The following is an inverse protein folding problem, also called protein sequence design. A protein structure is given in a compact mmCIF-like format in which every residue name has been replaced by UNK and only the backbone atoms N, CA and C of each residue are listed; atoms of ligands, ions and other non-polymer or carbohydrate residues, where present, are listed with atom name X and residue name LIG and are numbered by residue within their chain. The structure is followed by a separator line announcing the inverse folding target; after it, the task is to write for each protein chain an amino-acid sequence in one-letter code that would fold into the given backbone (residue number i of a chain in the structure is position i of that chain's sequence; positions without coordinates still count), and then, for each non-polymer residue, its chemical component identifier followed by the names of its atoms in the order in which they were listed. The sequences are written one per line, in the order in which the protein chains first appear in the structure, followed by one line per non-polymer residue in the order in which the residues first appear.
data_IF_363995618427
#
_entry.id   IF_363995618427
#
_cell.length_a   1.000
_cell.length_b   1.000
_cell.length_c   1.000
_cell.angle_alpha   90.00
_cell.angle_beta   90.00
_cell.angle_gamma   90.00
#
_symmetry.space_group_name_H-M   'P 1'
#
loop_
_entity.id
_entity.type
_entity.pdbx_description
1 polymer ?
#
# COMPACT_ATOMS: atom_id res chain seq x y z
N UNK A 1 -11.19 36.60 -54.20
CA UNK A 1 -9.75 37.21 -53.75
C UNK A 1 -10.10 36.62 -52.37
N UNK A 2 -9.19 35.89 -51.57
CA UNK A 2 -8.45 35.06 -52.17
C UNK A 2 -8.53 33.72 -51.01
N UNK A 3 -8.49 32.11 -51.11
CA UNK A 3 -8.23 30.82 -50.57
C UNK A 3 -6.59 31.28 -49.92
N UNK A 4 -6.44 30.77 -48.75
CA UNK A 4 -4.99 30.31 -48.32
C UNK A 4 -5.38 29.15 -46.94
N UNK A 5 -5.04 28.26 -47.29
CA UNK A 5 -5.08 26.69 -46.45
C UNK A 5 -4.00 26.98 -44.93
N UNK A 6 -3.45 26.79 -44.38
CA UNK A 6 -2.61 26.65 -43.08
C UNK A 6 -1.52 25.62 -43.22
N UNK A 7 -0.46 25.85 -42.76
CA UNK A 7 0.88 25.43 -42.41
C UNK A 7 0.91 23.84 -41.72
N UNK A 8 1.34 22.77 -42.43
CA UNK A 8 1.59 21.83 -41.38
C UNK A 8 3.37 21.31 -41.51
N UNK A 9 3.95 21.34 -39.89
CA UNK A 9 5.31 20.16 -40.08
C UNK A 9 5.58 20.53 -38.10
N UNK A 10 6.15 18.92 -38.16
CA UNK A 10 6.75 17.86 -38.95
C UNK A 10 7.08 16.88 -37.30
N UNK A 11 6.78 15.74 -37.73
CA UNK A 11 7.10 14.25 -36.41
C UNK A 11 8.37 14.39 -36.22
N UNK A 12 9.19 14.10 -35.00
CA UNK A 12 10.06 13.57 -34.37
C UNK A 12 11.82 12.95 -35.00
N UNK A 13 12.49 13.39 -34.05
CA UNK A 13 13.25 11.10 -33.59
C UNK A 13 13.47 11.28 -32.23
N UNK A 14 13.38 10.36 -32.04
CA UNK A 14 14.20 9.57 -31.00
C UNK A 14 15.69 9.47 -30.20
N UNK A 15 15.69 9.75 -29.20
CA UNK A 15 16.43 9.19 -28.75
C UNK A 15 16.68 8.56 -27.43
N UNK A 16 16.90 6.94 -28.27
CA UNK A 16 17.38 5.34 -27.34
C UNK A 16 18.60 5.33 -27.91
N UNK A 17 19.21 5.29 -26.43
CA UNK A 17 21.00 4.50 -26.69
C UNK A 17 21.82 5.29 -26.50
N UNK A 18 22.35 5.29 -25.02
CA UNK A 18 23.37 5.40 -24.58
C UNK A 18 23.57 5.41 -22.57
N UNK A 19 23.96 4.30 -21.94
CA UNK A 19 25.19 3.65 -22.11
C UNK A 19 25.20 1.96 -21.44
N UNK A 20 25.31 1.38 -21.58
CA UNK A 20 25.64 -0.33 -21.16
C UNK A 20 26.97 -0.46 -21.60
N UNK A 21 27.90 -0.35 -20.50
CA UNK A 21 29.42 -1.36 -20.32
C UNK A 21 29.92 0.06 -19.25
N UNK A 22 30.22 -1.42 -18.39
CA UNK A 22 31.97 -0.90 -17.80
C UNK A 22 32.09 -2.08 -16.73
N UNK A 23 32.94 -3.32 -16.75
CA UNK A 23 32.84 -4.47 -16.55
C UNK A 23 34.20 -4.72 -15.36
N UNK A 24 33.93 -6.05 -14.12
CA UNK A 24 35.19 -5.85 -13.60
C UNK A 24 35.03 -6.32 -12.00
N UNK A 25 35.43 -7.68 -11.99
CA UNK A 25 36.47 -8.26 -11.99
C UNK A 25 36.83 -9.34 -10.40
N UNK A 26 36.48 -10.20 -10.25
CA UNK A 26 37.10 -10.94 -9.22
C UNK A 26 36.34 -10.97 -7.93
N UNK A 27 36.39 -12.22 -7.07
CA UNK A 27 37.03 -13.35 -7.16
C UNK A 27 36.58 -14.20 -5.72
N UNK A 28 36.16 -15.35 -6.70
CA UNK A 28 36.18 -16.80 -5.52
C UNK A 28 37.26 -16.81 -4.80
N UNK A 29 37.55 -17.44 -3.32
CA UNK A 29 38.65 -18.41 -3.47
C UNK A 29 38.01 -18.55 -1.89
N UNK A 30 37.94 -20.03 -1.55
CA UNK A 30 38.05 -20.92 -0.34
C UNK A 30 39.31 -20.99 0.23
N UNK A 31 38.92 -21.18 1.53
CA UNK A 31 40.20 -21.84 2.38
C UNK A 31 39.13 -22.00 3.61
N UNK A 32 39.70 -23.29 3.90
CA UNK A 32 39.63 -23.90 4.94
C UNK A 32 40.54 -24.09 5.54
N UNK A 33 40.63 -24.38 7.59
CA UNK A 33 41.63 -24.79 8.45
C UNK A 33 41.10 -25.31 9.27
N UNK A 34 41.21 -26.62 9.61
CA UNK A 34 40.82 -27.61 10.63
C UNK A 34 41.68 -27.74 11.52
N UNK A 35 41.67 -27.85 12.93
CA UNK A 35 42.40 -28.69 13.85
C UNK A 35 41.26 -29.56 14.99
N UNK A 36 41.69 -30.76 14.62
CA UNK A 36 41.84 -31.85 15.38
C UNK A 36 41.80 -31.56 17.12
N UNK A 37 41.69 -32.46 18.17
CA UNK A 37 41.45 -34.04 18.63
C UNK A 37 41.03 -34.27 19.97
N UNK A 38 39.96 -34.91 20.19
CA UNK A 38 39.89 -36.18 20.08
C UNK A 38 39.26 -36.46 21.48
N UNK A 39 39.35 -37.61 22.70
CA UNK A 39 38.11 -38.04 23.31
C UNK A 39 37.93 -38.43 24.64
N UNK A 40 37.33 -38.67 25.34
CA UNK A 40 37.17 -39.83 26.67
C UNK A 40 36.13 -39.34 27.19
N UNK A 41 35.06 -40.44 26.95
CA UNK A 41 34.73 -41.62 28.26
C UNK A 41 33.45 -41.41 28.96
N UNK A 42 32.40 -42.59 29.05
CA UNK A 42 30.83 -42.23 29.73
C UNK A 42 31.21 -43.42 30.90
N UNK A 43 31.09 -42.83 32.17
CA UNK A 43 29.50 -43.87 32.39
C UNK A 43 28.91 -43.30 33.48
N UNK A 44 27.58 -43.12 32.55
CA UNK A 44 26.05 -44.13 33.61
C UNK A 44 25.67 -43.52 35.10
N UNK A 45 24.27 -42.57 35.46
CA UNK A 45 23.75 -43.38 36.90
C UNK A 45 22.23 -42.39 36.48
N UNK A 46 21.12 -43.53 36.18
CA UNK A 46 19.63 -42.88 36.38
C UNK A 46 19.57 -43.15 37.78
N UNK A 47 17.83 -42.48 38.64
CA UNK A 47 17.55 -41.28 38.14
C UNK A 47 16.98 -40.74 39.93
N UNK A 48 16.62 -39.45 39.76
CA UNK A 48 15.91 -39.19 41.21
C UNK A 48 15.32 -37.88 40.67
N UNK A 49 14.10 -37.77 40.86
CA UNK A 49 12.24 -36.99 40.80
C UNK A 49 11.95 -36.07 41.56
N UNK A 50 12.56 -34.81 41.38
CA UNK A 50 11.76 -33.68 42.10
C UNK A 50 12.05 -32.51 41.14
N UNK A 51 10.67 -32.22 40.25
CA UNK A 51 10.05 -31.03 39.76
C UNK A 51 9.76 -29.91 41.57
N UNK A 52 10.21 -28.92 41.18
CA UNK A 52 8.91 -27.92 40.85
C UNK A 52 9.18 -26.47 39.64
N UNK A 53 8.41 -26.41 39.22
CA UNK A 53 8.58 -25.67 37.67
C UNK A 53 8.54 -23.69 37.98
N UNK A 54 9.58 -22.75 37.36
CA UNK A 54 9.04 -22.08 36.54
C UNK A 54 9.34 -21.02 35.92
N UNK A 55 8.81 -22.09 34.56
CA UNK A 55 9.28 -21.38 33.00
C UNK A 55 8.68 -20.28 33.43
N UNK A 56 8.94 -18.57 33.67
CA UNK A 56 8.31 -17.51 33.05
C UNK A 56 8.04 -17.49 31.47
N UNK A 57 7.12 -17.87 31.25
CA UNK A 57 6.76 -17.50 29.86
C UNK A 57 6.60 -16.35 29.57
N UNK A 58 7.93 -15.45 28.43
CA UNK A 58 7.89 -14.62 28.02
C UNK A 58 6.92 -14.70 27.20
N UNK A 59 6.25 -13.58 27.39
CA UNK A 59 4.94 -13.19 26.13
C UNK A 59 5.24 -12.90 24.78
N UNK A 60 5.04 -14.27 24.07
CA UNK A 60 5.30 -13.69 22.48
C UNK A 60 5.10 -12.15 21.73
N UNK A 61 5.85 -11.77 20.66
CA UNK A 61 4.94 -10.49 20.26
C UNK A 61 4.23 -10.87 19.71
N UNK A 62 3.46 -9.92 19.80
CA UNK A 62 1.84 -10.25 18.75
C UNK A 62 1.93 -10.44 17.27
N UNK A 63 1.52 -11.29 16.77
CA UNK A 63 2.08 -11.66 15.68
C UNK A 63 1.21 -10.79 14.57
N UNK A 64 2.24 -10.10 13.74
CA UNK A 64 1.81 -8.76 12.77
C UNK A 64 0.91 -9.82 11.94
N UNK A 65 -0.10 -9.58 11.66
CA UNK A 65 -1.01 -10.47 10.24
C UNK A 65 -0.91 -9.91 9.08
N UNK A 66 0.94 -9.84 8.86
CA UNK A 66 1.56 -10.26 7.21
C UNK A 66 0.40 -11.57 6.49
N UNK A 67 -0.81 -10.95 6.33
CA UNK A 67 -1.41 -11.25 5.15
C UNK A 67 -1.12 -11.99 4.17
N UNK A 68 -0.85 -13.49 4.29
CA UNK A 68 -0.45 -14.18 2.97
C UNK A 68 -1.12 -13.86 1.81
N UNK A 69 -2.11 -13.29 1.76
CA UNK A 69 -3.45 -13.27 0.91
C UNK A 69 -2.77 -11.86 -0.42
N UNK A 70 -3.02 -12.77 -1.64
CA UNK A 70 -2.85 -11.91 -2.80
C UNK A 70 -2.97 -10.78 -2.79
N UNK A 71 -2.61 -9.89 -3.35
CA UNK A 71 -2.93 -7.98 -3.51
C UNK A 71 -4.01 -8.39 -4.70
N UNK A 72 -5.13 -7.85 -4.23
CA UNK A 72 -6.75 -7.85 -4.67
C UNK A 72 -7.56 -6.60 -4.63
N UNK A 73 -8.75 -5.94 -5.05
CA UNK A 73 -9.26 -5.05 -4.28
C UNK A 73 -9.80 -5.61 -3.01
N UNK A 74 -10.43 -6.75 -2.56
CA UNK A 74 -10.74 -7.06 -1.33
C UNK A 74 -9.88 -6.88 -0.14
N UNK A 75 -8.33 -7.57 -0.76
CA UNK A 75 -7.29 -7.07 0.31
C UNK A 75 -7.13 -5.58 0.29
N UNK A 76 -7.58 -4.84 -0.76
CA UNK A 76 -6.79 -3.25 0.05
C UNK A 76 -8.15 -3.01 0.36
N UNK A 77 -9.46 -3.37 0.89
CA UNK A 77 -10.67 -2.57 1.64
C UNK A 77 -10.05 -3.45 3.03
N UNK A 78 -9.79 -4.51 3.37
CA UNK A 78 -9.57 -5.43 4.38
C UNK A 78 -8.11 -4.78 4.74
N UNK A 79 -7.20 -4.11 4.21
CA UNK A 79 -5.94 -3.16 4.55
C UNK A 79 -6.52 -1.88 5.29
N UNK A 80 -7.55 -1.51 4.21
CA UNK A 80 -7.82 0.20 4.75
C UNK A 80 -8.93 -0.36 6.05
N UNK A 81 -9.40 -1.29 6.46
CA UNK A 81 -10.48 -1.36 7.74
C UNK A 81 -9.31 -1.82 8.67
N UNK A 82 -8.48 -2.26 8.57
CA UNK A 82 -7.57 -3.12 9.48
C UNK A 82 -6.52 -1.56 9.80
N UNK A 83 -5.94 -0.79 8.76
CA UNK A 83 -5.29 -0.09 9.11
C UNK A 83 -6.16 1.49 9.91
N UNK A 84 -7.36 1.82 9.87
CA UNK A 84 -8.05 2.53 10.68
C UNK A 84 -8.30 2.24 11.68
N UNK A 85 -8.20 0.53 12.00
CA UNK A 85 -8.71 0.08 13.63
C UNK A 85 -7.20 0.06 14.18
N UNK A 86 -6.49 -0.14 13.71
CA UNK A 86 -5.33 -0.11 14.31
C UNK A 86 -4.20 1.49 14.47
N UNK A 87 -5.23 2.24 13.78
CA UNK A 87 -4.40 3.69 14.26
C UNK A 87 -3.36 4.34 12.94
N UNK A 88 -3.19 3.13 12.02
CA UNK A 88 -2.16 3.84 10.91
C UNK A 88 -2.62 4.39 10.18
N UNK A 89 -3.58 4.38 9.60
CA UNK A 89 -4.33 5.28 8.97
C UNK A 89 -4.59 6.04 9.86
N UNK A 90 -4.66 7.44 9.39
CA UNK A 90 -4.92 8.58 10.04
C UNK A 90 -6.00 8.92 9.36
N UNK A 91 -6.95 9.29 9.98
CA UNK A 91 -8.25 9.51 9.55
C UNK A 91 -8.75 11.38 10.09
N UNK A 92 -9.31 12.09 8.68
CA UNK A 92 -9.81 13.68 8.90
C UNK A 92 -8.82 14.81 9.86
N UNK A 93 -7.34 13.85 9.58
CA UNK A 93 -6.34 14.99 9.42
C UNK A 93 -5.81 15.67 7.91
N UNK A 94 -5.42 17.00 8.44
CA UNK A 94 -4.58 17.64 7.08
C UNK A 94 -3.79 16.78 6.42
N UNK A 95 -3.00 15.65 6.47
CA UNK A 95 -2.15 14.53 5.69
C UNK A 95 -3.07 13.41 5.92
N UNK A 96 -4.31 13.03 6.27
CA UNK A 96 -5.04 11.82 6.58
C UNK A 96 -5.41 11.37 4.55
N UNK A 97 -6.04 9.94 4.64
CA UNK A 97 -5.91 9.19 3.11
C UNK A 97 -6.96 9.24 3.17
N UNK A 98 -7.85 9.18 4.39
CA UNK A 98 -9.17 9.15 4.67
C UNK A 98 -10.24 9.86 5.34
N UNK A 99 -11.06 10.76 5.02
CA UNK A 99 -11.84 11.45 5.54
C UNK A 99 -13.22 10.90 5.68
N UNK A 100 -14.29 11.80 6.78
CA UNK A 100 -15.61 11.45 6.77
C UNK A 100 -16.25 12.86 6.25
N UNK A 101 -16.95 12.50 5.32
CA UNK A 101 -18.09 13.28 4.35
C UNK A 101 -19.26 13.46 3.85
N UNK A 102 -20.29 14.26 4.43
CA UNK A 102 -21.67 14.05 3.51
C UNK A 102 -22.19 12.64 4.32
N UNK A 103 -21.60 12.01 5.88
CA UNK A 103 -21.88 10.91 6.31
C UNK A 103 -21.08 9.57 5.78
N UNK A 104 -20.62 9.70 4.95
CA UNK A 104 -19.59 8.60 4.15
C UNK A 104 -18.11 9.01 4.57
N UNK A 105 -17.46 7.41 3.96
CA UNK A 105 -16.23 7.47 3.91
C UNK A 105 -15.63 8.27 2.84
N UNK A 106 -14.59 8.86 2.64
CA UNK A 106 -13.92 9.14 1.64
C UNK A 106 -12.22 8.84 1.37
N UNK A 107 -12.35 8.47 0.45
CA UNK A 107 -10.53 7.91 0.00
C UNK A 107 -9.70 9.06 -0.97
N UNK A 108 -9.18 9.58 -0.34
CA UNK A 108 -8.13 10.45 -1.14
C UNK A 108 -7.22 9.58 -2.01
N UNK A 109 -7.34 9.72 -3.37
CA UNK A 109 -7.09 9.08 -4.76
C UNK A 109 -5.72 10.63 -5.47
N UNK A 110 -4.32 10.19 -6.03
CA UNK A 110 -4.10 8.49 -5.66
C UNK A 110 -3.45 8.25 -4.46
N UNK A 111 -3.14 8.82 -3.33
CA UNK A 111 -2.45 8.77 -2.49
C UNK A 111 -2.80 7.81 -1.44
N UNK A 112 -4.37 7.10 -1.15
CA UNK A 112 -4.72 5.93 -0.46
C UNK A 112 -3.87 4.60 -1.26
N UNK A 113 -4.01 4.55 -2.57
CA UNK A 113 -3.73 3.08 -3.70
C UNK A 113 -1.62 3.69 -3.12
N UNK A 114 -1.56 4.49 -3.43
CA UNK A 114 -0.01 4.59 -3.14
C UNK A 114 0.92 4.07 -2.15
N UNK A 115 -0.43 4.36 -1.05
CA UNK A 115 0.55 3.60 0.46
C UNK A 115 0.13 2.55 0.15
N UNK A 116 -1.53 1.94 0.08
CA UNK A 116 -1.21 0.53 -0.10
C UNK A 116 0.12 -0.32 -1.00
N UNK A 117 -0.05 0.36 -2.17
CA UNK A 117 1.02 -0.47 -2.82
C UNK A 117 3.15 -0.60 -1.92
N UNK A 118 2.43 0.59 -1.51
CA UNK A 118 4.33 0.46 -0.95
C UNK A 118 4.43 -0.46 0.36
N UNK A 119 3.32 -0.35 0.95
CA UNK A 119 3.20 -1.71 1.80
C UNK A 119 2.70 -3.46 1.25
N UNK A 120 3.36 -3.44 0.05
CA UNK A 120 2.57 -4.32 -0.98
C UNK A 120 3.40 -4.88 -2.29
N UNK A 121 4.79 -5.13 -1.90
CA UNK A 121 5.71 -4.97 -3.31
C UNK A 121 5.24 -6.36 -4.33
N UNK A 122 4.45 -7.01 -3.72
CA UNK A 122 3.62 -7.79 -4.69
C UNK A 122 2.64 -6.65 -5.81
N UNK A 123 2.62 -5.86 -5.55
CA UNK A 123 1.52 -5.38 -6.57
C UNK A 123 2.57 -4.81 -7.77
N UNK A 124 3.59 -4.51 -7.36
CA UNK A 124 4.30 -4.01 -8.62
C UNK A 124 4.88 -4.95 -9.90
N UNK A 125 4.96 -6.31 -9.68
CA UNK A 125 4.44 -7.35 -10.81
C UNK A 125 3.68 -7.87 -11.10
N UNK A 126 2.73 -7.47 -10.44
CA UNK A 126 1.04 -7.68 -11.04
C UNK A 126 0.98 -6.22 -11.51
N UNK A 127 1.28 -5.26 -11.42
CA UNK A 127 1.04 -4.20 -12.47
C UNK A 127 1.76 -4.02 -13.57
N UNK A 128 2.96 -4.65 -13.97
CA UNK A 128 3.88 -4.82 -15.01
C UNK A 128 3.49 -5.72 -16.17
N UNK A 129 2.80 -6.98 -15.01
CA UNK A 129 2.39 -7.54 -16.45
C UNK A 129 0.97 -7.34 -17.15
N UNK A 130 0.15 -6.12 -16.52
CA UNK A 130 -0.42 -5.56 -17.57
C UNK A 130 -0.07 -3.91 -17.68
N UNK A 131 1.08 -3.23 -17.54
CA UNK A 131 1.41 -2.43 -18.43
C UNK A 131 1.04 -1.25 -17.61
N UNK A 132 0.52 -1.62 -16.15
CA UNK A 132 0.20 -0.35 -15.28
C UNK A 132 1.05 0.24 -14.39
N UNK A 133 0.82 1.40 -13.71
CA UNK A 133 1.69 1.93 -12.35
C UNK A 133 0.66 0.78 -11.07
N UNK A 134 2.01 0.80 -9.93
CA UNK A 134 1.26 0.02 -9.09
C UNK A 134 0.24 0.72 -8.35
N UNK A 135 0.02 1.81 -7.96
CA UNK A 135 -1.54 2.03 -7.53
C UNK A 135 -2.30 2.07 -8.21
N UNK A 136 -2.22 2.46 -9.97
CA UNK A 136 -3.69 2.29 -10.67
C UNK A 136 -3.99 0.83 -10.72
N UNK A 137 -3.10 0.11 -10.45
CA UNK A 137 -3.30 -1.37 -10.75
C UNK A 137 -4.70 -1.50 -9.22
N UNK A 138 -4.06 -1.44 -8.23
CA UNK A 138 -4.51 -1.40 -6.96
C UNK A 138 -6.24 -0.80 -7.55
N UNK A 139 -6.06 0.59 -7.93
CA UNK A 139 -7.31 1.24 -8.09
C UNK A 139 -8.00 0.83 -9.10
N UNK A 140 -7.64 0.21 -10.04
CA UNK A 140 -8.89 -0.64 -11.11
C UNK A 140 -9.57 -1.87 -10.06
N UNK A 141 -8.53 -2.20 -9.23
CA UNK A 141 -9.04 -3.59 -8.46
C UNK A 141 -9.94 -3.63 -8.20
N UNK A 142 -9.75 -2.04 -7.00
CA UNK A 142 -10.73 -1.33 -6.28
C UNK A 142 -11.81 -1.44 -6.69
N UNK A 143 -12.24 -0.58 -8.15
CA UNK A 143 -13.22 0.08 -8.89
C UNK A 143 -13.93 -0.79 -9.73
N UNK A 144 -13.40 -2.66 -9.51
CA UNK A 144 -14.09 -3.87 -10.04
C UNK A 144 -15.18 -4.01 -9.19
N UNK A 145 -15.28 -3.82 -7.08
CA UNK A 145 -15.71 -4.17 -6.81
C UNK A 145 -17.01 -3.20 -6.46
N UNK A 146 -17.10 -2.10 -7.09
CA UNK A 146 -18.14 -1.50 -7.23
C UNK A 146 -19.04 -0.75 -5.71
N UNK A 147 -17.86 -0.87 -4.68
CA UNK A 147 -18.10 -0.27 -3.14
C UNK A 147 -18.53 0.91 -3.42
N UNK A 148 -17.50 1.88 -4.50
CA UNK A 148 -17.77 3.06 -3.91
C UNK A 148 -19.32 4.02 -5.16
N UNK A 149 -19.44 5.47 -4.47
CA UNK A 149 -20.58 5.68 -5.59
C UNK A 149 -20.51 6.53 -6.40
N UNK A 150 -20.88 6.56 -7.60
CA UNK A 150 -20.89 6.98 -8.95
C UNK A 150 -21.67 8.04 -8.85
N UNK A 151 -21.32 9.67 -9.66
CA UNK A 151 -21.85 10.34 -10.32
C UNK A 151 -23.04 10.10 -11.30
N UNK A 152 -24.14 10.97 -11.42
CA UNK A 152 -24.93 11.23 -12.36
C UNK A 152 -24.85 10.82 -13.91
N UNK A 153 -23.36 11.78 -14.08
CA UNK A 153 -22.72 11.59 -14.95
C UNK A 153 -21.95 10.20 -15.33
N UNK A 154 -21.91 9.18 -14.59
CA UNK A 154 -21.30 7.80 -14.64
C UNK A 154 -19.53 8.03 -14.24
N UNK A 155 -18.84 9.22 -13.75
CA UNK A 155 -17.79 8.90 -13.24
C UNK A 155 -17.82 8.66 -11.96
N UNK A 156 -16.38 8.39 -11.45
CA UNK A 156 -16.31 7.52 -10.22
C UNK A 156 -15.64 8.26 -9.21
N UNK A 157 -14.74 9.97 -9.45
CA UNK A 157 -14.55 10.55 -8.84
C UNK A 157 -14.83 11.66 -8.43
N UNK A 158 -15.06 12.07 -7.14
CA UNK A 158 -15.67 12.85 -6.57
C UNK A 158 -14.84 13.99 -6.03
N UNK A 159 -14.97 15.58 -6.26
CA UNK A 159 -14.16 16.36 -5.49
C UNK A 159 -14.90 17.03 -4.73
N UNK A 160 -13.84 17.09 -3.46
CA UNK A 160 -14.21 18.10 -2.51
C UNK A 160 -13.43 19.11 -2.23
N UNK A 161 -14.03 19.95 -1.83
CA UNK A 161 -13.34 21.32 -1.45
C UNK A 161 -12.76 21.54 -0.21
N UNK A 162 -11.61 21.36 0.08
CA UNK A 162 -10.96 21.79 1.69
C UNK A 162 -10.37 22.99 1.61
N UNK A 163 -11.40 23.19 3.19
CA UNK A 163 -11.51 24.95 3.16
C UNK A 163 -10.30 25.38 4.32
N UNK A 164 -8.99 26.03 3.49
CA UNK A 164 -7.88 25.98 4.78
C UNK A 164 -8.25 27.51 5.28
N UNK A 165 -7.41 27.66 6.28
CA UNK A 165 -7.63 29.22 6.79
C UNK A 165 -7.03 30.45 6.12
N UNK A 166 -6.33 30.25 4.60
CA UNK A 166 -5.81 31.34 4.22
C UNK A 166 -6.38 30.87 2.80
N UNK A 167 -6.70 29.82 2.11
CA UNK A 167 -7.03 29.22 0.90
C UNK A 167 -7.82 28.19 0.90
N UNK A 168 -9.00 27.98 -0.29
CA UNK A 168 -9.30 26.71 -0.44
C UNK A 168 -8.56 25.73 -1.40
N UNK A 169 -8.66 24.64 -1.72
CA UNK A 169 -8.02 23.29 -2.72
C UNK A 169 -9.15 22.25 -2.75
N UNK A 170 -8.92 22.17 -3.81
CA UNK A 170 -9.52 20.29 -4.63
C UNK A 170 -8.91 19.48 -4.18
N UNK A 171 -9.81 18.55 -3.54
CA UNK A 171 -9.03 17.14 -3.05
C UNK A 171 -10.05 15.88 -4.24
N UNK A 172 -9.30 15.00 -4.46
CA UNK A 172 -9.88 14.45 -5.47
C UNK A 172 -10.30 12.81 -4.82
N UNK A 173 -11.42 12.37 -4.48
CA UNK A 173 -11.50 11.15 -3.95
C UNK A 173 -12.76 10.10 -4.53
N UNK A 174 -12.96 9.10 -3.63
CA UNK A 174 -14.09 8.28 -3.85
C UNK A 174 -14.47 8.56 -2.61
N UNK A 175 -15.75 8.52 -3.20
CA UNK A 175 -16.88 7.90 -1.60
C UNK A 175 -17.55 6.51 -1.64
N UNK A 176 -17.15 5.85 -0.54
CA UNK A 176 -18.22 4.51 -0.40
C UNK A 176 -19.35 4.74 -0.01
N UNK A 177 -19.82 3.76 -0.73
CA UNK A 177 -21.39 3.73 -0.52
C UNK A 177 -21.94 3.39 0.89
N UNK A 178 -21.27 2.42 1.25
CA UNK A 178 -21.40 2.27 3.17
C UNK A 178 -19.91 2.56 3.91
N UNK A 179 -19.84 3.96 5.07
CA UNK A 179 -19.24 3.57 5.78
C UNK A 179 -18.61 2.34 6.78
N UNK A 180 -19.84 1.80 7.23
CA UNK A 180 -19.42 0.62 7.63
C UNK A 180 -18.87 -0.67 7.36
N UNK A 181 -17.86 -0.38 5.89
CA UNK A 181 -17.61 -0.99 5.58
C UNK A 181 -15.81 -1.09 5.43
N UNK A 182 -15.42 -0.12 6.46
CA UNK A 182 -14.36 0.03 6.20
C UNK A 182 -14.56 0.84 8.18
N UNK A 183 -15.14 1.78 8.90
CA UNK A 183 -15.01 2.24 10.42
C UNK A 183 -16.20 0.99 10.81
N UNK A 184 -15.51 1.15 12.31
CA UNK A 184 -15.96 0.31 13.40
C UNK A 184 -17.50 1.59 13.83
N UNK A 185 -17.40 2.11 14.42
CA UNK A 185 -17.48 3.21 14.49
C UNK A 185 -17.00 4.76 14.13
N UNK A 186 -18.42 5.36 13.41
CA UNK A 186 -17.93 6.07 12.41
C UNK A 186 -18.06 7.77 12.97
N UNK A 187 -16.50 8.16 12.52
CA UNK A 187 -16.04 9.71 13.01
C UNK A 187 -17.14 10.53 12.39
N UNK A 188 -16.62 11.58 13.12
CA UNK A 188 -18.04 12.73 12.56
C UNK A 188 -17.24 13.83 11.13
N UNK A 189 -17.67 13.71 10.38
CA UNK A 189 -18.01 14.50 9.14
C UNK A 189 -16.43 15.78 9.42
N UNK A 190 -15.59 15.61 8.76
CA UNK A 190 -14.85 16.58 8.59
C UNK A 190 -14.94 17.80 8.55
N UNK A 191 -15.12 19.02 8.89
CA UNK A 191 -15.36 20.33 9.37
C UNK A 191 -14.78 21.45 8.18
N UNK A 192 -13.56 20.80 8.04
CA UNK A 192 -12.99 21.48 6.77
C UNK A 192 -12.91 20.91 5.06
N UNK A 193 -14.17 19.59 5.11
CA UNK A 193 -14.28 19.21 3.68
C UNK A 193 -15.97 19.62 3.57
N UNK A 194 -15.79 19.89 2.22
CA UNK A 194 -17.59 20.22 1.55
C UNK A 194 -17.51 19.25 0.60
N UNK A 195 -18.62 18.81 0.13
CA UNK A 195 -18.46 17.64 -1.23
C UNK A 195 -19.07 18.98 -2.46
N UNK A 196 -18.41 18.79 -3.69
CA UNK A 196 -18.39 20.21 -4.85
C UNK A 196 -19.64 19.68 -5.42
#
# INVERSE_FOLDING_TARGET
IASASPPKVQASPDVMADMLAMVGMGNSSTTEQDVETAPDEVPAALPDATQPPLAAAAPSPPASPSSTAQPSGEHFMAWLKQGIATRRLIINDAKALVHTVSDTAYLVSPGVFQRYAQEHPQVGKLARQESLHDWQWVQKRFERLQLHRKQSSGLNIWTCEVTGPRKSRKLHGYLLLEPSSIFIDEPPNNPFLELA
#
